data_IF_247030313735
#
_entry.id   IF_247030313735
#
_cell.length_a   1.000
_cell.length_b   1.000
_cell.length_c   1.000
_cell.angle_alpha   90.00
_cell.angle_beta   90.00
_cell.angle_gamma   90.00
#
_symmetry.space_group_name_H-M   'P 1'
#
loop_
_entity.id
_entity.type
_entity.pdbx_description
1 polymer ?
#
# COMPACT_ATOMS: atom_id res chain seq x y z
N UNK A 1 36.56 -18.44 -49.43
CA UNK A 1 35.29 -18.06 -48.07
C UNK A 1 35.63 -19.08 -47.06
N UNK A 2 36.26 -18.66 -45.51
CA UNK A 2 36.39 -19.25 -44.56
C UNK A 2 34.88 -19.41 -43.83
N UNK A 3 34.19 -20.84 -43.82
CA UNK A 3 33.69 -21.49 -43.18
C UNK A 3 33.56 -20.62 -41.71
N UNK A 4 32.98 -19.63 -40.82
CA UNK A 4 33.05 -19.65 -39.18
C UNK A 4 32.23 -20.63 -38.99
N UNK A 5 32.94 -21.38 -37.93
CA UNK A 5 32.65 -22.19 -37.19
C UNK A 5 31.22 -22.05 -36.77
N UNK A 6 30.17 -23.09 -37.11
CA UNK A 6 28.93 -22.93 -36.46
C UNK A 6 28.82 -22.93 -34.55
N UNK A 7 29.78 -23.80 -34.34
CA UNK A 7 30.28 -23.26 -32.53
C UNK A 7 30.39 -22.40 -31.91
N UNK A 8 31.13 -21.51 -32.72
CA UNK A 8 32.11 -20.25 -32.61
C UNK A 8 30.75 -19.11 -32.24
N UNK A 9 30.04 -19.44 -33.17
CA UNK A 9 28.76 -18.26 -33.57
C UNK A 9 27.57 -18.27 -32.45
N UNK A 10 27.56 -19.54 -31.95
CA UNK A 10 26.63 -19.79 -30.82
C UNK A 10 27.36 -19.60 -29.50
N UNK A 11 28.52 -20.08 -29.21
CA UNK A 11 29.04 -19.23 -28.24
C UNK A 11 29.45 -17.32 -28.15
N UNK A 12 29.38 -17.02 -29.16
CA UNK A 12 29.50 -15.30 -29.57
C UNK A 12 28.07 -14.89 -29.06
N UNK A 13 26.77 -15.76 -29.98
CA UNK A 13 25.77 -15.23 -29.54
C UNK A 13 25.05 -15.62 -27.94
N UNK A 14 25.40 -16.52 -26.70
CA UNK A 14 25.44 -16.70 -25.85
C UNK A 14 25.92 -15.62 -24.56
N UNK A 15 27.40 -15.29 -25.38
CA UNK A 15 27.87 -14.11 -24.22
C UNK A 15 27.07 -13.02 -24.62
N UNK A 16 26.78 -12.43 -26.00
CA UNK A 16 26.28 -11.72 -26.10
C UNK A 16 24.94 -11.45 -25.10
N UNK A 17 24.08 -12.58 -25.35
CA UNK A 17 22.64 -12.77 -24.33
C UNK A 17 22.58 -11.97 -23.00
N UNK A 18 23.93 -12.79 -22.72
CA UNK A 18 24.00 -13.11 -20.84
C UNK A 18 24.46 -11.47 -20.37
N UNK A 19 24.96 -10.42 -21.47
CA UNK A 19 25.34 -8.96 -21.24
C UNK A 19 24.22 -8.02 -21.24
N UNK A 20 23.28 -8.51 -21.87
CA UNK A 20 21.82 -7.62 -22.03
C UNK A 20 20.99 -7.53 -20.79
N UNK A 21 21.00 -8.84 -19.98
CA UNK A 21 20.52 -8.83 -18.59
C UNK A 21 20.94 -8.06 -17.46
N UNK A 22 22.14 -7.97 -16.85
CA UNK A 22 22.82 -7.57 -15.80
C UNK A 22 23.37 -6.05 -15.81
N UNK A 23 22.41 -5.18 -17.06
CA UNK A 23 23.57 -4.16 -16.93
C UNK A 23 22.48 -3.09 -16.23
N UNK A 24 21.63 -3.24 -16.02
CA UNK A 24 20.79 -2.02 -14.70
C UNK A 24 20.54 -2.57 -13.60
N UNK A 25 21.13 -3.57 -13.16
CA UNK A 25 21.15 -3.53 -11.59
C UNK A 25 21.91 -2.86 -10.96
N UNK A 26 23.48 -2.66 -11.31
CA UNK A 26 24.33 -1.45 -11.01
C UNK A 26 23.99 -0.27 -10.88
N UNK A 27 23.60 0.29 -12.35
CA UNK A 27 22.74 1.79 -11.80
C UNK A 27 22.15 1.95 -11.07
N UNK A 28 21.04 0.75 -10.80
CA UNK A 28 19.81 1.25 -9.78
C UNK A 28 20.34 0.93 -8.25
N UNK A 29 21.65 0.22 -7.88
CA UNK A 29 21.95 0.15 -6.59
C UNK A 29 23.70 0.73 -6.40
N UNK A 30 23.57 1.86 -7.04
CA UNK A 30 24.16 2.89 -6.66
C UNK A 30 25.20 2.85 -5.25
N UNK A 31 23.98 2.81 -4.01
CA UNK A 31 24.49 2.58 -2.71
C UNK A 31 23.52 1.69 -1.78
N UNK A 32 24.57 0.39 -1.24
CA UNK A 32 24.24 -0.30 -0.73
C UNK A 32 23.80 -0.46 0.71
N UNK A 33 23.60 0.94 1.33
CA UNK A 33 23.37 0.90 2.58
C UNK A 33 22.17 1.81 2.65
N UNK A 34 21.93 2.55 2.03
CA UNK A 34 20.75 3.58 1.86
C UNK A 34 20.74 3.82 0.26
N UNK A 35 19.14 3.49 0.12
CA UNK A 35 18.33 4.24 -1.28
C UNK A 35 18.77 5.45 -1.27
N UNK A 36 18.33 6.24 -2.54
CA UNK A 36 18.11 7.67 -2.88
C UNK A 36 17.17 8.06 -2.87
N UNK A 37 16.49 9.15 -2.71
CA UNK A 37 15.62 9.59 -2.81
C UNK A 37 14.48 9.57 -4.28
N UNK A 38 14.43 9.12 -5.04
CA UNK A 38 14.55 8.88 -6.33
C UNK A 38 13.93 7.28 -5.87
N UNK A 39 14.52 6.56 -5.34
CA UNK A 39 14.88 5.02 -5.45
C UNK A 39 13.57 4.32 -4.19
N UNK A 40 13.85 5.60 -2.97
CA UNK A 40 12.97 5.52 -1.72
C UNK A 40 11.41 5.76 -2.27
N UNK A 41 11.14 6.86 -3.24
CA UNK A 41 10.28 6.80 -3.61
C UNK A 41 9.40 6.10 -4.99
N UNK A 42 10.24 5.16 -5.50
CA UNK A 42 10.37 3.98 -6.58
C UNK A 42 9.38 2.87 -5.30
N UNK A 43 10.28 2.42 -4.74
CA UNK A 43 10.24 1.04 -3.84
C UNK A 43 8.56 1.39 -3.21
N UNK A 44 8.43 2.69 -2.70
CA UNK A 44 7.23 2.38 -1.28
C UNK A 44 7.73 2.37 -0.20
N UNK A 45 8.94 2.60 -0.38
CA UNK A 45 9.75 2.62 1.21
C UNK A 45 8.80 4.47 2.24
N UNK A 46 8.74 5.31 0.96
CA UNK A 46 7.76 6.24 1.39
C UNK A 46 6.81 6.41 1.68
N UNK A 47 5.35 5.22 1.79
CA UNK A 47 4.91 4.76 1.74
C UNK A 47 4.89 3.83 3.12
N UNK A 48 5.30 3.12 3.90
CA UNK A 48 5.73 1.77 4.68
C UNK A 48 5.28 2.62 6.32
N UNK A 49 5.33 3.73 6.06
CA UNK A 49 5.05 4.80 7.54
C UNK A 49 3.29 4.53 6.98
N UNK A 50 2.48 4.86 6.32
CA UNK A 50 1.52 4.82 6.32
C UNK A 50 0.48 3.92 6.05
N UNK A 51 1.67 2.87 5.62
CA UNK A 51 1.09 1.44 5.43
C UNK A 51 0.96 0.45 7.03
N UNK A 52 2.03 1.28 7.82
CA UNK A 52 1.79 0.49 8.98
C UNK A 52 -0.07 1.23 9.98
N UNK A 53 -0.01 2.29 9.29
CA UNK A 53 -0.84 3.10 10.25
C UNK A 53 -2.45 2.83 9.60
N UNK A 54 -2.58 2.30 8.50
CA UNK A 54 -3.50 1.86 7.80
C UNK A 54 -3.95 0.14 8.34
N UNK A 55 -2.67 -0.41 8.62
CA UNK A 55 -2.98 -1.72 9.09
C UNK A 55 -3.64 -1.40 10.81
N UNK A 56 -3.13 -0.33 11.64
CA UNK A 56 -3.66 -0.46 12.79
C UNK A 56 -5.35 0.21 12.84
N UNK A 57 -5.58 0.88 11.59
CA UNK A 57 -6.78 1.58 11.56
C UNK A 57 -8.34 0.73 11.50
N UNK A 58 -7.97 -0.50 11.16
CA UNK A 58 -10.10 -1.12 10.62
C UNK A 58 -10.36 -1.30 12.89
N UNK A 59 -9.36 -1.60 13.53
CA UNK A 59 -9.55 -1.85 15.10
C UNK A 59 -8.77 -0.50 15.38
N UNK A 60 -9.61 0.26 15.78
CA UNK A 60 -8.73 1.66 16.22
C UNK A 60 -7.48 1.12 17.30
N UNK A 61 -6.44 0.71 17.45
CA UNK A 61 -4.95 -0.09 18.26
C UNK A 61 -4.14 1.19 17.98
N UNK A 62 -3.78 1.63 18.82
CA UNK A 62 -2.33 2.45 18.97
C UNK A 62 -1.84 2.82 20.18
N UNK A 63 -0.75 3.73 20.28
CA UNK A 63 -0.04 4.13 21.54
C UNK A 63 -0.83 5.94 22.06
N UNK A 64 -1.45 6.27 22.94
CA UNK A 64 -1.82 7.07 23.04
C UNK A 64 -3.15 6.81 24.17
N UNK A 65 -3.88 7.94 24.33
CA UNK A 65 -5.43 8.15 25.07
C UNK A 65 -6.54 8.08 23.88
N UNK A 66 -6.35 8.44 22.42
CA UNK A 66 -7.12 8.66 21.76
C UNK A 66 -7.67 7.66 20.92
N UNK A 67 -6.39 6.34 20.79
CA UNK A 67 -6.78 5.85 19.55
C UNK A 67 -7.52 4.09 20.76
N UNK A 68 -7.48 4.47 22.02
CA UNK A 68 -7.86 3.86 23.22
C UNK A 68 -9.03 4.40 23.32
N UNK A 69 -9.77 5.66 23.68
CA UNK A 69 -11.02 6.61 23.36
C UNK A 69 -11.88 5.79 21.88
N UNK A 70 -11.16 6.18 20.74
CA UNK A 70 -11.84 5.60 19.37
C UNK A 70 -12.05 4.12 19.79
N UNK A 71 -11.25 3.13 19.91
CA UNK A 71 -11.44 1.71 20.44
C UNK A 71 -13.01 1.79 21.54
N UNK A 72 -13.16 2.06 22.76
CA UNK A 72 -13.75 2.23 23.28
C UNK A 72 -15.31 2.22 23.31
N UNK A 73 -15.43 3.68 21.84
CA UNK A 73 -16.81 3.75 21.24
C UNK A 73 -16.97 3.25 20.10
N UNK A 74 -16.07 2.59 19.29
CA UNK A 74 -16.52 2.09 18.06
C UNK A 74 -16.61 0.47 18.24
N UNK A 75 -15.62 -0.18 19.47
CA UNK A 75 -15.93 -1.69 19.40
C UNK A 75 -16.59 -1.95 20.84
N UNK A 76 -15.88 -1.47 22.06
CA UNK A 76 -16.04 -1.62 23.77
C UNK A 76 -17.79 -1.22 23.71
N UNK A 77 -18.03 0.11 23.50
CA UNK A 77 -19.65 0.16 24.26
C UNK A 77 -20.48 0.17 23.31
N UNK A 78 -20.15 -0.16 21.77
CA UNK A 78 -21.08 -0.87 20.86
C UNK A 78 -21.13 -2.65 20.58
N UNK A 79 -20.34 -2.57 19.44
CA UNK A 79 -20.49 -3.89 18.89
C UNK A 79 -19.95 -5.36 20.03
N UNK A 80 -18.74 -5.14 20.73
CA UNK A 80 -18.70 -5.60 22.25
C UNK A 80 -20.01 -6.01 23.14
N UNK A 81 -20.63 -4.77 23.21
CA UNK A 81 -21.49 -4.35 24.05
C UNK A 81 -23.18 -4.85 23.76
N UNK A 82 -23.21 -4.68 22.65
CA UNK A 82 -24.46 -5.42 21.89
C UNK A 82 -24.23 -6.96 21.68
N UNK A 83 -23.62 -6.99 21.27
CA UNK A 83 -22.80 -8.59 21.17
C UNK A 83 -22.67 -9.42 22.47
N UNK A 84 -23.14 -8.75 23.92
CA UNK A 84 -22.76 -9.22 24.54
C UNK A 84 -21.37 -9.98 25.55
N UNK A 85 -20.22 -9.65 24.96
CA UNK A 85 -18.90 -9.83 25.27
C UNK A 85 -18.46 -8.87 26.54
N UNK A 86 -18.90 -7.93 26.71
CA UNK A 86 -18.43 -6.24 27.24
C UNK A 86 -19.84 -5.77 27.63
N UNK A 87 -19.66 -5.22 28.93
CA UNK A 87 -20.68 -4.26 29.71
C UNK A 87 -20.12 -3.36 30.86
N UNK A 88 -19.77 -2.02 30.56
CA UNK A 88 -19.30 -1.17 31.44
C UNK A 88 -19.91 -1.54 32.94
N UNK A 89 -19.16 -1.35 34.08
CA UNK A 89 -19.57 -1.35 35.20
C UNK A 89 -19.94 -0.55 35.87
N UNK A 90 -20.02 0.79 35.00
CA UNK A 90 -21.01 2.00 35.24
C UNK A 90 -21.19 2.64 34.09
N UNK A 91 -22.54 3.00 33.76
CA UNK A 91 -22.79 3.48 32.49
C UNK A 91 -23.07 5.13 32.81
N UNK A 92 -22.10 6.01 32.68
CA UNK A 92 -21.89 7.15 33.07
C UNK A 92 -21.65 8.47 32.06
N UNK A 93 -21.34 7.97 30.62
CA UNK A 93 -21.41 8.71 29.91
C UNK A 93 -22.72 9.30 29.38
N UNK A 94 -22.62 10.28 28.70
CA UNK A 94 -23.83 11.10 28.20
C UNK A 94 -24.92 11.07 29.23
N UNK A 95 -25.03 10.67 30.37
CA UNK A 95 -26.32 10.36 31.40
C UNK A 95 -26.98 9.60 31.22
N UNK A 96 -26.04 8.33 30.88
CA UNK A 96 -26.55 7.07 30.19
C UNK A 96 -27.31 6.41 28.88
N UNK A 97 -27.29 7.98 28.22
CA UNK A 97 -27.74 7.55 27.15
C UNK A 97 -26.42 7.65 25.83
N UNK A 98 -25.93 6.52 25.27
CA UNK A 98 -25.21 6.37 24.19
C UNK A 98 -24.96 4.86 23.97
N UNK A 99 -24.30 4.37 23.37
CA UNK A 99 -24.12 3.07 22.74
C UNK A 99 -24.67 1.96 23.25
N UNK A 100 -24.32 2.06 24.48
CA UNK A 100 -24.94 0.87 25.31
C UNK A 100 -26.36 0.93 25.91
N UNK A 101 -26.68 1.77 25.64
CA UNK A 101 -28.04 1.61 25.76
C UNK A 101 -29.07 1.77 24.57
N UNK A 102 -28.15 1.97 23.65
CA UNK A 102 -28.75 2.01 22.02
C UNK A 102 -29.36 3.13 21.66
N UNK A 103 -28.37 4.35 22.28
CA UNK A 103 -28.88 5.41 22.09
C UNK A 103 -27.69 6.45 21.34
N UNK A 104 -27.57 6.64 20.01
CA UNK A 104 -26.53 6.97 19.48
C UNK A 104 -26.71 8.29 18.90
N UNK A 105 -26.15 9.16 19.29
CA UNK A 105 -26.20 10.99 19.67
C UNK A 105 -25.37 11.01 18.15
N UNK A 106 -25.42 12.34 17.32
CA UNK A 106 -25.24 12.52 16.14
C UNK A 106 -23.65 12.59 16.48
N UNK A 107 -23.38 13.67 17.62
CA UNK A 107 -21.82 13.22 17.61
C UNK A 107 -21.17 12.44 18.21
N UNK A 108 -21.50 10.88 18.50
CA UNK A 108 -21.14 9.74 18.60
C UNK A 108 -20.90 8.87 17.16
N UNK A 109 -22.50 9.07 16.64
CA UNK A 109 -22.01 8.90 15.01
C UNK A 109 -21.29 9.28 14.13
N UNK A 110 -21.33 10.64 13.79
CA UNK A 110 -19.91 11.38 13.66
C UNK A 110 -18.63 10.66 13.79
N UNK A 111 -18.14 10.38 15.17
CA UNK A 111 -17.10 10.09 15.51
C UNK A 111 -16.28 8.66 15.04
N UNK A 112 -17.67 7.96 15.07
CA UNK A 112 -17.90 6.30 14.85
C UNK A 112 -17.18 6.74 13.07
N UNK A 113 -18.17 7.13 12.60
CA UNK A 113 -17.87 7.57 11.01
C UNK A 113 -16.15 7.60 10.79
N UNK A 114 -16.26 8.74 11.36
CA UNK A 114 -14.45 9.39 11.53
C UNK A 114 -13.49 8.35 11.62
N UNK A 115 -13.84 7.48 12.48
CA UNK A 115 -12.72 6.73 12.96
C UNK A 115 -12.70 5.37 12.02
N UNK A 116 -13.87 4.65 11.19
CA UNK A 116 -14.21 3.58 10.90
C UNK A 116 -14.45 3.88 9.07
N UNK A 117 -14.08 5.42 9.24
CA UNK A 117 -14.33 5.03 7.15
C UNK A 117 -13.27 6.01 7.20
N UNK A 118 -13.50 7.44 7.75
CA UNK A 118 -12.70 9.02 6.51
C UNK A 118 -10.63 8.77 7.48
N UNK A 119 -10.83 7.78 8.32
CA UNK A 119 -9.32 7.10 9.08
C UNK A 119 -8.81 6.23 7.74
N UNK A 120 -9.47 5.71 7.62
CA UNK A 120 -8.63 4.21 7.04
C UNK A 120 -8.59 4.96 5.53
N UNK A 121 -9.46 5.21 4.95
CA UNK A 121 -10.10 5.69 3.65
C UNK A 121 -8.77 6.83 3.16
N UNK A 122 -8.17 7.51 4.17
CA UNK A 122 -8.03 8.79 4.35
C UNK A 122 -6.33 8.06 3.99
N UNK A 123 -5.92 7.16 5.08
CA UNK A 123 -4.46 6.58 4.99
C UNK A 123 -4.51 5.69 3.48
N UNK A 124 -5.50 5.25 2.61
CA UNK A 124 -5.74 4.17 1.95
C UNK A 124 -5.70 5.26 0.47
N UNK A 125 -5.93 6.58 0.58
CA UNK A 125 -6.02 6.99 -0.28
C UNK A 125 -4.43 7.96 -0.97
N UNK A 126 -3.93 8.20 0.54
CA UNK A 126 -2.40 8.42 0.52
C UNK A 126 -1.28 7.73 -0.07
N UNK A 127 -1.77 6.37 0.10
CA UNK A 127 -0.49 5.27 -0.09
C UNK A 127 -1.12 5.09 -0.95
N UNK A 128 -2.10 4.58 -1.90
CA UNK A 128 -2.36 4.92 -3.51
C UNK A 128 -1.90 6.29 -4.32
N UNK A 129 -1.86 7.66 -3.74
CA UNK A 129 -1.65 8.44 -4.56
C UNK A 129 0.54 8.82 -4.55
N UNK A 130 0.56 7.89 -3.29
CA UNK A 130 2.12 7.89 -3.09
C UNK A 130 2.60 7.05 -4.27
N UNK A 131 1.54 5.52 -4.41
CA UNK A 131 2.27 4.88 -5.31
C UNK A 131 1.89 4.94 -6.57
N UNK A 132 0.85 5.70 -7.11
CA UNK A 132 0.68 5.94 -8.52
C UNK A 132 0.40 7.21 -8.88
N UNK A 133 1.14 7.95 -10.20
CA UNK A 133 1.15 8.90 -11.00
C UNK A 133 -0.59 9.08 -10.90
N UNK A 134 -1.33 10.13 -10.90
CA UNK A 134 -2.71 10.62 -10.62
C UNK A 134 -2.77 11.37 -12.07
N UNK A 135 -4.20 10.76 -12.88
CA UNK A 135 -3.97 12.07 -14.78
C UNK A 135 -5.50 12.19 -14.19
N UNK A 136 -6.00 13.23 -14.90
CA UNK A 136 -7.32 13.27 -14.73
C UNK A 136 -7.57 13.16 -16.51
N UNK A 137 -8.29 12.06 -16.97
CA UNK A 137 -8.59 12.14 -18.48
C UNK A 137 -9.92 11.90 -18.85
N UNK A 138 -10.36 12.79 -19.33
CA UNK A 138 -12.06 13.29 -19.81
C UNK A 138 -12.71 12.69 -18.72
N UNK A 139 -12.42 13.76 -17.12
CA UNK A 139 -13.12 13.35 -15.97
C UNK A 139 -12.88 11.94 -15.40
N UNK A 140 -12.31 11.50 -15.51
CA UNK A 140 -12.08 10.25 -14.66
C UNK A 140 -10.62 10.15 -14.09
N UNK A 141 -10.43 10.14 -12.76
CA UNK A 141 -9.32 10.01 -12.79
C UNK A 141 -8.52 8.51 -12.93
N UNK A 142 -7.42 8.34 -13.65
CA UNK A 142 -6.50 7.63 -13.31
C UNK A 142 -5.58 7.45 -12.81
N UNK A 143 -5.12 6.05 -12.66
CA UNK A 143 -3.81 5.68 -11.53
C UNK A 143 -3.02 4.62 -12.32
N UNK A 144 -1.70 5.32 -12.85
CA UNK A 144 -0.80 4.52 -13.17
C UNK A 144 0.37 4.56 -12.10
N UNK A 145 1.05 3.25 -11.95
CA UNK A 145 1.68 2.72 -10.82
C UNK A 145 2.54 3.73 -11.27
N UNK A 146 3.38 4.12 -9.98
CA UNK A 146 4.62 4.82 -10.50
C UNK A 146 5.60 3.92 -9.44
N UNK A 147 7.03 3.54 -10.04
CA UNK A 147 7.89 2.79 -10.13
C UNK A 147 7.84 1.02 -10.58
N UNK A 148 9.02 -0.06 -10.14
CA UNK A 148 9.89 -0.33 -11.03
C UNK A 148 9.05 -1.41 -11.98
N UNK A 149 7.50 -1.83 -11.80
CA UNK A 149 6.86 -2.19 -12.87
C UNK A 149 7.22 -1.70 -14.36
N UNK A 150 6.82 -0.61 -14.28
CA UNK A 150 6.55 0.04 -15.62
C UNK A 150 8.66 0.12 -16.02
N UNK A 151 9.34 0.46 -15.86
CA UNK A 151 10.53 0.16 -15.57
C UNK A 151 11.20 -0.67 -15.94
N UNK A 152 10.91 -1.86 -15.26
CA UNK A 152 11.34 -3.51 -16.12
C UNK A 152 10.26 -3.75 -16.94
N UNK A 153 8.65 -3.67 -17.25
CA UNK A 153 8.20 -3.67 -18.29
C UNK A 153 8.54 -2.81 -19.69
N UNK A 154 9.34 -1.88 -19.44
CA UNK A 154 9.71 -1.01 -20.37
C UNK A 154 11.27 -1.47 -20.88
N UNK A 155 12.39 -1.92 -20.09
CA UNK A 155 13.27 -2.09 -20.24
C UNK A 155 13.88 -3.54 -20.05
N UNK A 156 13.73 -4.26 -18.92
CA UNK A 156 13.34 -5.93 -19.44
C UNK A 156 12.53 -6.38 -19.66
N UNK A 157 11.76 -6.00 -20.52
CA UNK A 157 10.81 -5.61 -21.88
C UNK A 157 12.12 -6.06 -23.01
N UNK A 158 13.09 -5.21 -22.95
CA UNK A 158 14.31 -5.01 -24.08
C UNK A 158 14.77 -6.54 -24.11
N UNK A 159 15.32 -7.26 -22.98
CA UNK A 159 15.80 -9.06 -23.04
C UNK A 159 15.05 -9.83 -23.16
N UNK A 160 13.53 -9.77 -23.26
CA UNK A 160 12.63 -10.65 -23.52
C UNK A 160 11.38 -10.43 -24.60
N UNK A 161 11.59 -11.07 -26.12
CA UNK A 161 10.21 -10.98 -26.64
C UNK A 161 9.57 -10.99 -26.23
N UNK A 162 8.26 -10.37 -25.81
CA UNK A 162 7.49 -10.08 -25.19
C UNK A 162 6.22 -10.79 -25.52
N UNK A 163 6.50 -12.28 -24.72
CA UNK A 163 5.37 -13.46 -24.75
C UNK A 163 4.45 -13.25 -23.87
N UNK A 164 3.30 -12.42 -24.16
CA UNK A 164 2.11 -12.39 -23.05
C UNK A 164 1.70 -13.47 -22.25
N UNK A 165 2.37 -13.13 -21.22
CA UNK A 165 1.86 -13.97 -20.12
C UNK A 165 0.72 -13.34 -19.50
N UNK A 166 -0.58 -14.30 -20.67
CA UNK A 166 -1.90 -14.26 -20.11
C UNK A 166 -1.85 -15.23 -18.64
N UNK A 167 -2.21 -14.25 -17.55
CA UNK A 167 -2.79 -14.97 -16.56
C UNK A 167 -3.68 -15.78 -17.29
N UNK A 168 -3.65 -17.32 -16.61
CA UNK A 168 -4.03 -18.33 -15.98
C UNK A 168 -4.77 -18.72 -14.79
#
# INVERSE_FOLDING_TARGET
MKMINKNILLTFGVLLGLSSCIKDFEEINTNKLLPNDEQSQLDGLASAGLFANLIQAPIPTGTGVDPANNYQVVQNMSADNWAGYFSPGRNHWDGGLNQTSFYVSDKRANGTFDALMVDIMNQYFKIKGTLHNVSAVDGKIIYTEKGWKNFLKTNVCRCKSCQSIGYA
#
